data_IF_148689889943
#
_entry.id   IF_148689889943
#
_cell.length_a   1.000
_cell.length_b   1.000
_cell.length_c   1.000
_cell.angle_alpha   90.00
_cell.angle_beta   90.00
_cell.angle_gamma   90.00
#
_symmetry.space_group_name_H-M   'P 1'
#
loop_
_entity.id
_entity.type
_entity.pdbx_description
1 polymer ?
#
# COMPACT_ATOMS: atom_id res chain seq x y z
N UNK A 1 -4.61 -5.08 -19.76
CA UNK A 1 -4.31 -4.56 -19.00
C UNK A 1 -4.48 -4.23 -17.73
N UNK A 2 -5.50 -4.84 -17.07
CA UNK A 2 -5.88 -4.17 -15.70
C UNK A 2 -5.24 -5.54 -14.87
N UNK A 3 -5.02 -6.64 -15.44
CA UNK A 3 -4.84 -8.19 -14.89
C UNK A 3 -2.74 -8.41 -14.51
N UNK A 4 -2.36 -7.33 -15.63
CA UNK A 4 -1.20 -7.06 -15.77
C UNK A 4 -0.65 -6.14 -13.99
N UNK A 5 -1.35 -5.19 -14.92
CA UNK A 5 -1.36 -4.67 -13.33
C UNK A 5 -1.73 -4.73 -11.71
N UNK A 6 -2.26 -5.92 -11.61
CA UNK A 6 -2.70 -6.45 -10.54
C UNK A 6 -1.99 -7.35 -10.02
N UNK A 7 -1.37 -8.00 -10.81
CA UNK A 7 0.02 -9.29 -10.61
C UNK A 7 1.13 -8.03 -10.03
N UNK A 8 1.58 -7.18 -10.47
CA UNK A 8 2.61 -6.15 -10.18
C UNK A 8 2.00 -5.47 -9.28
N UNK A 9 1.03 -5.19 -8.59
CA UNK A 9 0.29 -4.56 -7.53
C UNK A 9 0.34 -5.70 -5.88
N UNK A 10 0.41 -7.00 -6.58
CA UNK A 10 0.52 -8.55 -5.30
C UNK A 10 2.02 -8.39 -4.85
N UNK A 11 2.92 -7.36 -5.92
CA UNK A 11 4.28 -7.60 -5.32
C UNK A 11 4.01 -6.80 -3.91
N UNK A 12 3.06 -5.66 -3.76
CA UNK A 12 3.49 -5.12 -2.34
C UNK A 12 2.83 -5.90 -1.24
N UNK A 13 1.91 -6.62 -1.31
CA UNK A 13 1.53 -7.40 0.03
C UNK A 13 1.85 -8.91 0.09
N UNK A 14 2.44 -8.98 -0.72
CA UNK A 14 3.58 -10.36 -0.46
C UNK A 14 4.92 -10.22 0.12
N UNK A 15 5.32 -8.77 -0.64
CA UNK A 15 6.46 -8.62 -0.29
C UNK A 15 7.05 -8.01 1.01
N UNK A 16 5.32 -7.65 1.52
CA UNK A 16 5.95 -7.06 3.49
C UNK A 16 4.93 -8.42 3.77
N UNK A 17 4.49 -9.13 3.62
CA UNK A 17 4.51 -10.61 4.63
C UNK A 17 6.10 -11.00 4.66
N UNK A 18 6.36 -11.38 3.52
CA UNK A 18 7.87 -12.03 4.01
C UNK A 18 8.65 -10.98 4.24
N UNK A 19 8.88 -9.58 4.25
CA UNK A 19 9.25 -8.75 5.01
C UNK A 19 9.29 -8.71 6.61
N UNK A 20 7.92 -8.42 6.93
CA UNK A 20 7.44 -8.64 8.35
C UNK A 20 8.06 -10.02 8.99
N UNK A 21 7.73 -10.88 8.37
CA UNK A 21 8.26 -12.80 9.15
C UNK A 21 9.25 -12.34 9.06
N UNK A 22 10.27 -12.41 7.96
CA UNK A 22 11.85 -12.53 7.65
C UNK A 22 12.47 -11.80 9.02
N UNK A 23 11.94 -10.10 8.72
CA UNK A 23 12.68 -9.22 9.68
C UNK A 23 12.02 -9.96 10.99
N UNK A 24 11.00 -10.06 11.71
CA UNK A 24 10.47 -10.44 12.82
C UNK A 24 11.89 -11.46 13.42
N UNK A 25 11.44 -12.46 12.56
CA UNK A 25 12.35 -13.86 12.97
C UNK A 25 13.56 -13.94 12.87
N UNK A 26 14.24 -12.86 11.99
CA UNK A 26 16.16 -12.90 12.19
C UNK A 26 16.47 -11.66 12.99
N UNK A 27 15.48 -10.83 13.36
CA UNK A 27 15.82 -9.78 14.66
C UNK A 27 16.00 -10.68 16.10
N UNK A 28 15.24 -11.56 15.85
CA UNK A 28 15.46 -12.53 17.47
C UNK A 28 16.74 -13.87 17.13
N UNK A 29 16.79 -14.39 16.10
CA UNK A 29 17.83 -15.52 15.91
C UNK A 29 19.19 -15.22 15.34
N UNK A 30 19.09 -13.99 14.57
CA UNK A 30 20.74 -13.64 14.35
C UNK A 30 21.01 -12.15 14.43
N UNK A 31 20.10 -11.64 14.89
CA UNK A 31 20.30 -10.12 15.24
C UNK A 31 19.96 -9.56 14.07
N UNK A 32 19.95 -8.13 14.89
CA UNK A 32 19.10 -6.68 13.23
C UNK A 32 20.57 -6.71 11.91
N UNK A 33 21.67 -6.85 12.72
CA UNK A 33 22.48 -6.48 11.29
C UNK A 33 22.99 -7.47 10.68
N UNK A 34 22.44 -8.85 10.77
CA UNK A 34 22.46 -10.03 9.91
C UNK A 34 21.05 -9.97 9.05
N UNK A 35 20.53 -9.56 9.86
CA UNK A 35 19.09 -9.65 9.07
C UNK A 35 19.07 -9.03 7.62
N UNK A 36 19.71 -7.48 8.06
CA UNK A 36 19.52 -6.49 6.97
C UNK A 36 19.96 -7.31 5.31
N UNK A 37 21.27 -8.11 5.96
CA UNK A 37 22.13 -8.60 4.96
C UNK A 37 21.31 -9.57 4.24
N UNK A 38 20.60 -10.33 5.32
CA UNK A 38 19.74 -11.72 4.59
C UNK A 38 18.65 -11.40 3.64
N UNK A 39 18.40 -9.92 4.06
CA UNK A 39 17.18 -9.40 3.02
C UNK A 39 17.56 -8.59 2.24
N UNK A 40 18.82 -7.78 2.11
CA UNK A 40 19.19 -6.66 1.08
C UNK A 40 19.76 -7.32 -0.07
N UNK A 41 20.39 -9.22 0.33
CA UNK A 41 21.51 -9.83 -0.86
C UNK A 41 20.42 -10.01 -1.77
N UNK A 42 19.73 -11.12 -1.65
CA UNK A 42 18.74 -11.35 -2.91
C UNK A 42 18.20 -9.81 -3.48
N UNK A 43 17.92 -8.83 -3.08
CA UNK A 43 17.99 -7.68 -3.62
C UNK A 43 19.08 -7.33 -4.49
N UNK A 44 20.07 -7.66 -4.43
CA UNK A 44 21.23 -7.23 -5.10
C UNK A 44 20.87 -8.30 -6.06
N UNK A 45 21.12 -9.58 -6.10
CA UNK A 45 20.86 -10.62 -7.08
C UNK A 45 20.01 -10.06 -8.01
N UNK A 46 18.67 -9.96 -7.76
CA UNK A 46 17.71 -9.64 -8.29
C UNK A 46 17.46 -8.36 -9.09
N UNK A 47 18.38 -7.41 -8.50
CA UNK A 47 18.74 -6.16 -9.43
C UNK A 47 20.17 -6.51 -10.62
N UNK A 48 20.85 -7.37 -10.59
CA UNK A 48 21.96 -8.17 -11.33
C UNK A 48 21.23 -8.85 -12.35
N UNK A 49 20.12 -9.67 -12.03
CA UNK A 49 19.49 -10.30 -12.95
C UNK A 49 18.77 -9.37 -13.74
N UNK A 50 18.12 -8.22 -13.18
CA UNK A 50 16.92 -7.37 -14.07
C UNK A 50 17.93 -6.89 -15.01
N UNK A 51 19.48 -5.98 -15.04
CA UNK A 51 20.03 -5.49 -15.24
C UNK A 51 20.31 -6.51 -16.39
N UNK A 52 20.74 -7.44 -16.40
CA UNK A 52 21.54 -8.36 -17.49
C UNK A 52 20.64 -8.86 -18.25
N UNK A 53 19.38 -9.08 -17.90
CA UNK A 53 18.55 -9.79 -18.56
C UNK A 53 16.91 -8.84 -19.38
N UNK A 54 16.87 -7.43 -18.75
CA UNK A 54 15.89 -6.21 -19.20
C UNK A 54 16.80 -5.49 -20.03
N UNK A 55 15.77 -5.48 -21.53
CA UNK A 55 16.09 -4.24 -22.46
C UNK A 55 15.33 -3.59 -22.14
N UNK A 56 15.17 -2.30 -22.06
CA UNK A 56 14.57 -0.81 -21.91
C UNK A 56 13.62 -1.02 -23.38
N UNK A 57 12.35 -1.08 -22.94
CA UNK A 57 10.82 -1.03 -24.19
C UNK A 57 11.24 0.23 -24.62
N UNK A 58 11.01 0.28 -26.12
CA UNK A 58 11.30 1.57 -27.14
C UNK A 58 10.12 2.52 -26.13
N UNK A 59 10.26 3.54 -25.96
CA UNK A 59 8.90 4.55 -25.21
C UNK A 59 7.65 4.87 -26.24
N UNK A 60 6.68 4.65 -25.79
CA UNK A 60 5.29 4.81 -26.66
C UNK A 60 4.74 3.39 -27.16
N UNK A 61 5.51 1.74 -27.29
CA UNK A 61 4.94 0.85 -27.38
C UNK A 61 3.75 0.39 -27.12
N UNK A 62 3.50 0.67 -25.98
CA UNK A 62 2.20 0.17 -25.28
C UNK A 62 0.93 1.31 -26.21
N UNK A 63 0.87 2.51 -27.18
CA UNK A 63 0.43 3.37 -27.42
C UNK A 63 -0.01 2.82 -28.41
N UNK A 64 0.54 1.37 -29.37
CA UNK A 64 0.61 1.00 -30.56
C UNK A 64 -1.16 1.13 -31.02
N UNK A 65 -1.66 2.05 -31.79
CA UNK A 65 -3.08 1.85 -31.77
C UNK A 65 -4.31 3.44 -31.67
N UNK A 66 -2.95 4.35 -31.18
CA UNK A 66 -3.48 5.77 -31.13
C UNK A 66 -2.95 6.46 -32.59
N UNK A 67 -3.47 6.80 -33.93
CA UNK A 67 -2.36 7.51 -34.58
C UNK A 67 -1.70 8.88 -33.95
N UNK A 68 -0.61 8.69 -33.00
CA UNK A 68 -0.05 9.60 -32.58
C UNK A 68 0.65 10.62 -33.80
N UNK A 69 -0.60 11.46 -34.37
CA UNK A 69 0.50 12.94 -35.07
C UNK A 69 1.12 13.43 -34.06
N UNK A 70 2.23 13.09 -34.43
CA UNK A 70 3.42 13.51 -33.52
C UNK A 70 3.64 15.15 -33.52
N UNK A 71 2.76 15.83 -32.97
CA UNK A 71 2.87 17.15 -32.66
C UNK A 71 3.71 16.91 -31.14
N UNK A 72 5.53 17.74 -32.05
CA UNK A 72 6.45 17.97 -31.38
C UNK A 72 6.03 19.10 -30.36
N UNK A 73 5.03 19.39 -29.36
CA UNK A 73 5.03 19.79 -28.19
C UNK A 73 5.55 19.69 -27.54
N UNK A 74 6.72 20.44 -27.50
CA UNK A 74 7.47 20.46 -25.97
C UNK A 74 6.88 20.23 -24.95
N UNK A 75 7.12 19.15 -24.16
CA UNK A 75 7.06 18.80 -23.00
C UNK A 75 6.58 20.16 -21.80
N UNK A 76 5.37 19.91 -21.20
CA UNK A 76 5.46 21.22 -20.13
C UNK A 76 6.41 21.60 -19.16
N UNK A 77 6.53 22.85 -18.91
CA UNK A 77 7.99 22.79 -17.60
C UNK A 77 6.96 22.19 -16.36
N UNK A 78 8.06 21.96 -15.61
CA UNK A 78 7.40 21.26 -14.02
C UNK A 78 6.00 22.79 -13.49
N UNK A 79 6.85 23.78 -13.63
CA UNK A 79 6.19 25.07 -12.79
C UNK A 79 4.76 25.37 -13.85
N UNK A 80 4.58 24.92 -15.04
CA UNK A 80 3.32 24.97 -15.68
C UNK A 80 2.98 24.24 -15.12
N UNK A 81 2.94 22.34 -15.20
CA UNK A 81 2.42 21.59 -14.83
C UNK A 81 1.90 21.53 -13.68
N UNK A 82 2.53 22.02 -12.31
CA UNK A 82 2.23 21.96 -11.01
C UNK A 82 1.39 23.37 -11.27
N UNK A 83 1.44 24.96 -11.74
CA UNK A 83 0.48 25.51 -11.68
C UNK A 83 -1.10 25.26 -12.28
N UNK A 84 -0.96 24.37 -13.77
CA UNK A 84 -2.12 23.42 -13.76
C UNK A 84 -3.10 22.94 -12.69
N UNK A 85 -2.07 21.79 -12.16
CA UNK A 85 -2.97 20.83 -11.27
C UNK A 85 -3.33 21.48 -9.73
N UNK A 86 -2.49 22.91 -9.61
CA UNK A 86 -2.69 23.45 -8.22
C UNK A 86 -3.83 24.36 -8.48
N UNK A 87 -4.48 24.29 -9.47
CA UNK A 87 -5.88 25.43 -10.16
C UNK A 87 -6.35 24.45 -9.96
N UNK A 88 -6.43 23.22 -9.85
CA UNK A 88 -7.58 22.16 -10.33
C UNK A 88 -7.71 21.51 -8.62
N UNK A 89 -9.45 22.33 -8.40
CA UNK A 89 -9.88 22.06 -6.76
C UNK A 89 -9.78 20.32 -6.29
N UNK A 90 -10.17 19.58 -7.01
CA UNK A 90 -10.22 18.40 -6.94
C UNK A 90 -8.90 17.69 -6.82
N UNK A 91 -7.65 18.23 -7.34
CA UNK A 91 -6.31 17.52 -7.22
C UNK A 91 -6.08 18.15 -5.86
N UNK A 92 -6.07 19.16 -5.33
CA UNK A 92 -6.36 19.63 -4.07
C UNK A 92 -6.29 18.53 -2.99
N UNK A 93 -7.84 18.63 -2.79
CA UNK A 93 -8.30 17.61 -2.43
C UNK A 93 -7.98 16.04 -2.29
N UNK A 94 -7.91 15.53 -3.44
CA UNK A 94 -7.25 14.38 -3.62
C UNK A 94 -5.78 14.44 -2.62
N UNK A 95 -4.79 15.11 -3.46
CA UNK A 95 -3.56 15.50 -3.00
C UNK A 95 -3.48 15.48 -1.51
N UNK A 96 -4.26 16.16 -0.92
CA UNK A 96 -4.57 16.15 1.13
C UNK A 96 -4.70 15.11 1.37
N UNK A 97 -6.10 14.45 0.77
CA UNK A 97 -6.49 13.33 1.44
C UNK A 97 -5.70 12.23 1.40
N UNK A 98 -4.59 11.83 -0.13
CA UNK A 98 -3.51 10.65 0.10
C UNK A 98 -2.62 10.86 0.92
N UNK A 99 -2.09 12.16 1.18
CA UNK A 99 -1.06 12.70 1.86
C UNK A 99 -1.15 12.47 3.75
N UNK A 100 -2.66 12.47 4.12
CA UNK A 100 -2.54 12.50 5.21
C UNK A 100 -3.36 10.96 5.69
N UNK A 101 -3.82 10.23 4.55
CA UNK A 101 -4.07 8.71 4.46
C UNK A 101 -2.53 7.78 4.64
N UNK A 102 -1.66 8.30 3.76
CA UNK A 102 -0.22 8.30 3.86
C UNK A 102 0.45 8.05 4.97
N UNK A 103 0.05 9.48 5.53
CA UNK A 103 1.03 9.89 6.79
C UNK A 103 0.51 8.83 7.90
N UNK A 104 -0.82 8.63 8.77
CA UNK A 104 -1.36 7.96 9.69
C UNK A 104 -0.85 6.31 8.76
N UNK A 105 -1.29 5.62 7.63
CA UNK A 105 -0.61 4.30 7.78
C UNK A 105 0.68 4.13 7.85
N UNK A 106 1.87 4.48 7.16
CA UNK A 106 3.02 4.62 7.49
C UNK A 106 3.49 5.24 9.00
N UNK A 107 2.68 6.05 9.47
CA UNK A 107 3.00 6.58 11.07
C UNK A 107 3.16 5.29 11.95
N UNK A 108 1.31 4.36 11.34
CA UNK A 108 0.86 3.21 12.34
C UNK A 108 1.86 2.04 12.14
N UNK A 109 1.93 1.90 10.80
CA UNK A 109 2.87 0.58 10.55
C UNK A 109 4.37 0.71 11.09
N UNK A 110 4.90 1.72 11.50
CA UNK A 110 6.13 2.46 12.14
C UNK A 110 6.41 1.96 14.00
N UNK A 111 4.77 2.24 14.27
CA UNK A 111 4.73 2.27 15.43
C UNK A 111 4.48 0.95 16.08
N UNK A 112 3.30 -0.03 15.12
CA UNK A 112 3.16 -0.85 15.59
C UNK A 112 3.75 -2.38 16.06
N UNK A 113 4.95 -2.07 15.64
CA UNK A 113 6.26 -3.37 16.06
C UNK A 113 6.27 -2.64 17.83
N UNK A 114 6.81 -1.56 17.86
CA UNK A 114 7.45 -0.87 19.28
C UNK A 114 6.06 -0.81 20.22
N UNK A 115 4.88 -0.38 19.63
CA UNK A 115 3.73 -0.63 20.39
C UNK A 115 3.12 -2.02 21.26
N UNK A 116 3.36 -3.21 20.33
CA UNK A 116 3.05 -4.75 20.34
C UNK A 116 4.12 -5.05 20.95
N UNK A 117 5.75 -5.23 21.23
CA UNK A 117 6.66 -5.41 21.69
C UNK A 117 6.52 -4.30 23.26
N UNK A 118 6.43 -3.61 23.53
CA UNK A 118 6.21 -2.60 24.73
C UNK A 118 5.02 -2.86 25.37
N UNK A 119 4.27 -2.49 25.19
CA UNK A 119 2.83 -2.84 25.98
C UNK A 119 2.32 -4.03 25.77
N UNK A 120 2.18 -4.92 25.07
CA UNK A 120 2.11 -6.39 24.95
C UNK A 120 3.62 -7.59 25.31
N UNK A 121 4.43 -7.26 25.65
CA UNK A 121 5.86 -8.03 25.98
C UNK A 121 6.03 -9.10 24.67
N UNK A 122 5.55 -8.83 23.57
CA UNK A 122 5.53 -9.65 22.15
C UNK A 122 7.06 -9.51 21.85
N UNK A 123 7.65 -11.05 21.56
CA UNK A 123 9.14 -11.22 20.77
C UNK A 123 8.95 -10.49 19.22
N UNK A 124 10.17 -10.60 18.72
CA UNK A 124 10.33 -9.91 17.21
C UNK A 124 9.62 -10.70 16.62
N UNK A 125 9.75 -12.06 16.65
CA UNK A 125 9.43 -13.06 15.63
C UNK A 125 7.84 -13.68 16.11
N UNK A 126 7.21 -13.21 16.76
CA UNK A 126 5.42 -13.37 17.00
C UNK A 126 5.27 -11.85 16.18
N UNK A 127 5.58 -10.63 16.65
CA UNK A 127 5.57 -9.85 15.62
C UNK A 127 5.19 -9.91 14.65
N UNK A 128 6.55 -10.07 13.90
CA UNK A 128 7.07 -10.60 12.35
C UNK A 128 5.81 -11.41 11.65
N UNK A 129 5.36 -12.84 12.44
CA UNK A 129 4.41 -13.44 11.79
C UNK A 129 2.92 -12.82 11.87
N UNK A 130 2.27 -12.26 13.11
CA UNK A 130 0.94 -11.42 13.18
C UNK A 130 1.21 -10.07 11.93
N UNK A 131 1.78 -9.34 11.90
CA UNK A 131 2.27 -8.22 11.23
C UNK A 131 2.10 -9.12 9.72
N UNK A 132 2.92 -9.94 9.11
CA UNK A 132 3.04 -11.08 7.91
C UNK A 132 1.31 -11.02 7.54
N UNK A 133 0.71 -11.49 8.51
CA UNK A 133 -0.81 -12.34 8.36
C UNK A 133 -1.75 -10.71 8.26
N UNK A 134 -1.38 -9.93 8.85
CA UNK A 134 -2.15 -8.26 8.61
C UNK A 134 -1.90 -7.84 7.53
N UNK A 135 -0.66 -8.01 7.01
CA UNK A 135 -0.36 -7.39 5.21
C UNK A 135 -0.89 -8.35 4.31
N UNK A 136 -0.80 -9.67 4.46
CA UNK A 136 -1.45 -10.15 3.93
C UNK A 136 -3.32 -10.05 3.26
N UNK A 137 -4.12 -10.06 4.61
CA UNK A 137 -5.04 -9.12 4.70
C UNK A 137 -5.23 -7.98 3.94
N UNK A 138 -4.21 -7.29 4.15
CA UNK A 138 -4.84 -6.02 2.73
C UNK A 138 -4.53 -6.39 1.18
N UNK A 139 -4.15 -7.26 0.88
CA UNK A 139 -5.33 -8.16 -0.73
C UNK A 139 -6.44 -7.97 -0.77
N UNK A 140 -7.04 -8.51 0.21
CA UNK A 140 -8.82 -8.93 0.57
C UNK A 140 -9.38 -7.29 0.40
N UNK A 141 -8.68 -6.66 1.57
CA UNK A 141 -9.24 -4.82 1.12
C UNK A 141 -9.07 -4.48 -0.09
N UNK A 142 -8.14 -4.30 -0.83
CA UNK A 142 -7.70 -3.96 -2.16
C UNK A 142 -8.99 -4.43 -2.97
N UNK A 143 -9.10 -6.43 -2.98
CA UNK A 143 -9.97 -6.32 -3.90
C UNK A 143 -11.21 -6.32 -3.76
N UNK A 144 -11.85 -6.10 -2.10
CA UNK A 144 -13.38 -5.46 -1.90
C UNK A 144 -13.32 -4.24 -2.32
N UNK A 145 -12.17 -3.43 -2.48
CA UNK A 145 -12.61 -1.92 -2.99
C UNK A 145 -12.99 -1.51 -4.12
N UNK A 146 -12.13 -2.49 -4.96
CA UNK A 146 -12.35 -2.12 -6.19
C UNK A 146 -13.63 -2.71 -6.88
N UNK A 147 -14.19 -4.30 -6.48
CA UNK A 147 -15.13 -4.78 -6.64
C UNK A 147 -16.31 -3.98 -5.99
N UNK A 148 -16.41 -3.93 -4.45
CA UNK A 148 -17.45 -2.65 -4.16
C UNK A 148 -18.03 -1.27 -4.99
N UNK A 149 -16.75 -0.80 -5.15
CA UNK A 149 -16.79 0.55 -5.99
C UNK A 149 -17.58 0.64 -7.22
N UNK A 150 -17.36 -1.21 -8.12
CA UNK A 150 -17.15 -1.26 -9.52
C UNK A 150 -19.31 -1.47 -9.15
N UNK A 151 -19.81 -2.15 -8.04
CA UNK A 151 -21.26 -2.34 -7.96
C UNK A 151 -21.79 -1.25 -7.39
N UNK A 152 -21.52 -0.64 -6.39
CA UNK A 152 -22.49 0.76 -6.32
C UNK A 152 -22.54 1.40 -7.55
N UNK A 153 -21.25 1.67 -8.03
CA UNK A 153 -21.04 3.00 -9.10
C UNK A 153 -22.07 2.10 -10.55
N UNK A 154 -22.51 0.77 -11.10
CA UNK A 154 -23.21 0.76 -12.04
C UNK A 154 -24.34 0.66 -10.93
N UNK A 155 -24.68 -0.01 -9.46
CA UNK A 155 -26.20 -0.06 -9.73
C UNK A 155 -26.77 1.26 -8.79
N UNK A 156 -26.03 2.21 -8.86
CA UNK A 156 -26.59 3.94 -8.47
C UNK A 156 -26.14 4.88 -9.79
N UNK A 157 -25.76 4.52 -10.85
CA UNK A 157 -25.09 5.48 -11.89
C UNK A 157 -24.10 6.09 -11.39
N UNK A 158 -23.73 6.67 -9.89
CA UNK A 158 -22.98 7.56 -9.66
C UNK A 158 -21.23 7.12 -9.19
N UNK A 159 -19.98 7.30 -10.26
CA UNK A 159 -18.94 7.59 -10.08
C UNK A 159 -18.45 7.97 -8.70
N UNK A 160 -18.80 8.66 -8.24
CA UNK A 160 -18.63 9.41 -6.67
C UNK A 160 -18.38 7.72 -5.47
N UNK A 161 -18.86 6.66 -6.08
CA UNK A 161 -18.37 5.69 -4.85
C UNK A 161 -17.24 5.40 -4.92
N UNK A 162 -16.20 5.19 -6.15
CA UNK A 162 -14.54 5.60 -6.14
C UNK A 162 -14.03 6.51 -5.01
N UNK A 163 -14.71 7.46 -4.44
CA UNK A 163 -14.18 8.15 -3.21
C UNK A 163 -14.65 7.86 -2.51
N UNK A 164 -16.00 8.39 -2.47
CA UNK A 164 -17.06 7.49 -1.35
C UNK A 164 -16.28 6.53 -0.35
N UNK A 165 -16.37 5.67 -0.97
CA UNK A 165 -15.81 3.70 -0.75
C UNK A 165 -14.31 3.98 0.23
N UNK A 166 -13.95 4.80 -0.04
CA UNK A 166 -12.03 4.93 0.66
C UNK A 166 -12.38 5.37 1.72
N UNK A 167 -13.33 6.91 1.74
CA UNK A 167 -13.48 7.77 2.36
C UNK A 167 -14.06 7.18 3.80
N UNK A 168 -15.59 6.65 3.11
CA UNK A 168 -16.53 5.80 4.74
C UNK A 168 -15.35 5.06 5.62
N UNK A 169 -14.73 4.06 4.90
CA UNK A 169 -13.36 2.79 5.43
C UNK A 169 -12.34 3.89 6.12
N UNK A 170 -12.08 4.96 5.76
CA UNK A 170 -11.53 5.74 6.57
C UNK A 170 -11.85 6.14 8.07
N UNK A 171 -13.19 6.51 7.50
CA UNK A 171 -13.86 6.91 8.72
C UNK A 171 -13.97 5.70 10.00
N UNK A 172 -14.40 5.28 9.43
CA UNK A 172 -14.78 3.36 9.94
C UNK A 172 -13.40 3.07 11.03
N UNK A 173 -12.27 3.16 10.29
CA UNK A 173 -10.93 2.67 11.05
C UNK A 173 -10.82 3.82 12.31
N UNK A 174 -10.91 5.13 12.25
CA UNK A 174 -10.62 6.01 13.54
C UNK A 174 -10.91 5.58 14.96
N UNK A 175 -12.03 4.80 14.91
CA UNK A 175 -12.81 4.44 16.32
C UNK A 175 -12.22 3.08 16.76
N UNK A 176 -11.88 2.47 15.40
CA UNK A 176 -11.09 1.00 16.10
C UNK A 176 -9.77 1.31 16.27
N UNK A 177 -8.91 2.22 15.33
CA UNK A 177 -7.90 2.40 16.11
C UNK A 177 -7.56 3.20 17.70
N UNK A 178 -8.51 3.80 17.89
CA UNK A 178 -8.48 4.22 18.96
C UNK A 178 -8.76 3.29 20.67
N UNK A 179 -9.48 2.41 19.87
CA UNK A 179 -9.95 0.98 20.73
C UNK A 179 -8.40 0.21 21.04
N UNK A 180 -7.84 0.04 19.65
CA UNK A 180 -6.62 -0.69 19.45
C UNK A 180 -5.51 -0.26 20.51
N UNK A 181 -5.35 0.88 20.59
CA UNK A 181 -4.08 1.39 20.92
C UNK A 181 -4.50 1.96 22.54
N UNK A 182 -5.72 1.71 22.69
CA UNK A 182 -6.09 2.60 24.37
C UNK A 182 -6.96 1.22 25.26
N UNK A 183 -7.21 0.44 24.39
CA UNK A 183 -8.23 -1.04 25.24
C UNK A 183 -8.47 -2.02 24.92
N UNK A 184 -7.38 -2.45 23.93
CA UNK A 184 -7.60 -3.97 23.47
C UNK A 184 -6.87 -4.02 24.01
N UNK A 185 -7.29 -5.74 24.31
CA UNK A 185 -6.04 -7.08 25.01
C UNK A 185 -5.26 -7.53 23.39
N UNK A 186 -4.04 -8.25 23.96
CA UNK A 186 -3.41 -8.64 22.33
C UNK A 186 -4.18 -9.35 21.36
N UNK A 187 -5.16 -10.34 21.60
CA UNK A 187 -6.33 -11.04 20.81
C UNK A 187 -6.63 -9.75 20.04
N UNK A 188 -7.45 -9.06 20.90
CA UNK A 188 -8.01 -8.03 20.45
C UNK A 188 -7.49 -6.50 18.80
N UNK A 189 -6.03 -6.47 19.63
CA UNK A 189 -5.26 -6.26 18.72
C UNK A 189 -5.08 -6.55 17.58
N UNK A 190 -4.61 -7.78 17.48
CA UNK A 190 -4.19 -8.41 16.21
C UNK A 190 -5.61 -8.72 15.26
N UNK A 191 -7.02 -8.82 16.03
CA UNK A 191 -8.08 -8.70 15.14
C UNK A 191 -8.51 -7.32 14.84
N UNK A 192 -8.21 -6.49 15.64
CA UNK A 192 -8.41 -4.97 14.97
C UNK A 192 -7.24 -4.49 13.57
N UNK A 193 -6.05 -4.61 13.78
CA UNK A 193 -5.37 -4.84 12.93
C UNK A 193 -5.32 -5.46 11.50
N UNK A 194 -6.05 -6.63 11.66
CA UNK A 194 -6.45 -7.45 10.45
C UNK A 194 -7.76 -6.49 9.79
N UNK A 195 -8.56 -5.94 10.62
CA UNK A 195 -9.85 -5.22 10.37
C UNK A 195 -9.18 -3.92 9.49
N UNK A 196 -8.53 -3.17 10.18
CA UNK A 196 -7.74 -1.70 9.64
C UNK A 196 -6.83 -2.10 8.59
N UNK A 197 -6.03 -3.35 8.51
CA UNK A 197 -5.23 -3.42 7.22
C UNK A 197 -6.08 -3.75 6.00
N UNK A 198 -7.14 -4.57 6.39
CA UNK A 198 -8.39 -4.90 5.35
C UNK A 198 -9.30 -3.34 4.42
N UNK A 199 -9.50 -2.34 5.67
CA UNK A 199 -10.38 -1.08 5.80
C UNK A 199 -9.76 -0.67 4.52
N UNK A 200 -7.88 -0.20 5.57
CA UNK A 200 -6.89 0.86 4.96
C UNK A 200 -6.62 0.76 3.63
N UNK A 201 -6.92 -0.49 3.25
CA UNK A 201 -6.29 -1.44 1.60
C UNK A 201 -7.72 -0.75 0.35
N UNK A 202 -8.37 -0.70 0.93
CA UNK A 202 -9.73 0.02 -0.08
C UNK A 202 -9.46 0.80 -0.89
N UNK A 203 -8.78 1.87 -0.38
CA UNK A 203 -8.74 2.95 -1.48
C UNK A 203 -7.40 2.13 -2.64
N UNK A 204 -6.79 1.62 -2.33
CA UNK A 204 -5.74 1.02 -3.88
C UNK A 204 -7.39 -0.16 -4.58
N UNK A 205 -7.61 -0.37 -4.30
CA UNK A 205 -8.72 -1.08 -5.39
C UNK A 205 -9.45 0.02 -6.19
#
# INVERSE_FOLDING_TARGET
>A
RATALSIYALGIPIGSMVGNFVGGWGADELGWRNTFYLVGFPGIVIALFIWATLREPPRGMSDIGVNQTKENTAAPSIKETFNFLWKKRAFKHIALAAGLHSFVSYGAGTWNPPFMSRVHEMSNTDIGQWLAIVAGTGAIGTFLGGYLADKFSDKTGDRRWYFWLPGISTLLMVPIQIYTYLYASIIGVIINLIILASLGAIYLG
#
